data_IF_543815385806
#
_entry.id   IF_543815385806
#
_cell.length_a   1.000
_cell.length_b   1.000
_cell.length_c   1.000
_cell.angle_alpha   90.00
_cell.angle_beta   90.00
_cell.angle_gamma   90.00
#
_symmetry.space_group_name_H-M   'P 1'
#
loop_
_entity.id
_entity.type
_entity.pdbx_description
1 polymer ?
#
# COMPACT_ATOMS: atom_id res chain seq x y z
N UNK A 1 8.70 12.38 -4.53
CA UNK A 1 7.36 11.81 -4.77
C UNK A 1 6.99 11.79 -5.99
N UNK A 2 5.82 10.66 -6.18
CA UNK A 2 5.68 11.01 -7.49
C UNK A 2 4.20 12.14 -8.09
N UNK A 3 3.30 11.93 -9.04
CA UNK A 3 2.96 12.97 -9.59
C UNK A 3 1.94 13.42 -8.43
N UNK A 4 2.63 14.70 -8.02
CA UNK A 4 1.46 15.00 -6.80
C UNK A 4 0.06 15.06 -7.05
N UNK A 5 -0.43 15.39 -8.03
CA UNK A 5 -2.04 15.67 -8.83
C UNK A 5 -2.42 14.05 -8.69
N UNK A 6 -1.28 12.94 -8.58
CA UNK A 6 -2.06 11.66 -9.22
C UNK A 6 -3.23 10.90 -8.09
N UNK A 7 -3.29 11.65 -7.27
CA UNK A 7 -5.40 11.19 -6.10
C UNK A 7 -6.41 12.01 -7.63
N UNK A 8 -6.23 12.77 -7.99
CA UNK A 8 -6.95 13.58 -8.87
C UNK A 8 -7.11 12.67 -10.05
N UNK A 9 -6.06 11.89 -10.72
CA UNK A 9 -6.17 11.15 -11.83
C UNK A 9 -6.48 9.59 -11.66
N UNK A 10 -6.77 9.16 -10.82
CA UNK A 10 -6.67 7.50 -10.81
C UNK A 10 -7.82 7.44 -8.95
N UNK A 11 -8.43 6.68 -9.73
CA UNK A 11 -9.46 6.01 -8.40
C UNK A 11 -8.44 5.15 -7.30
N UNK A 12 -9.02 5.08 -5.96
CA UNK A 12 -8.48 3.83 -5.75
C UNK A 12 -8.77 2.21 -6.10
N UNK A 13 -8.14 1.44 -6.31
CA UNK A 13 -8.45 0.25 -6.04
C UNK A 13 -8.07 -0.79 -4.96
N UNK A 14 -9.41 -0.80 -4.85
CA UNK A 14 -9.38 -1.95 -3.96
C UNK A 14 -8.88 -3.63 -3.83
N UNK A 15 -8.26 -4.11 -3.09
CA UNK A 15 -7.64 -5.63 -3.49
C UNK A 15 -9.43 -6.72 -3.44
N UNK A 16 -9.24 -7.31 -4.56
CA UNK A 16 -10.36 -8.18 -5.15
C UNK A 16 -9.95 -9.65 -4.08
N UNK A 17 -11.02 -10.70 -4.64
CA UNK A 17 -11.00 -11.73 -3.72
C UNK A 17 -11.64 -12.61 -4.47
N UNK A 18 -11.02 -13.85 -5.00
CA UNK A 18 -11.31 -15.04 -5.75
C UNK A 18 -12.74 -15.74 -5.59
N UNK A 19 -13.75 -15.66 -6.59
CA UNK A 19 -14.95 -16.10 -6.90
C UNK A 19 -15.14 -16.86 -5.36
N UNK A 20 -16.21 -17.44 -4.78
CA UNK A 20 -16.53 -18.28 -3.30
C UNK A 20 -16.81 -19.23 -4.20
N UNK A 21 -17.15 -19.81 -5.16
CA UNK A 21 -17.18 -21.14 -5.06
C UNK A 21 -15.32 -21.92 -5.66
N UNK A 22 -15.07 -20.75 -5.67
CA UNK A 22 -13.46 -21.54 -5.75
C UNK A 22 -12.88 -21.15 -4.24
N UNK A 23 -12.73 -20.64 -3.39
CA UNK A 23 -12.64 -20.16 -2.19
C UNK A 23 -13.30 -21.34 -1.17
N UNK A 24 -14.15 -21.46 -1.56
CA UNK A 24 -14.69 -23.04 -0.58
C UNK A 24 -14.20 -24.18 -1.00
N UNK A 25 -13.58 -24.48 -2.06
CA UNK A 25 -12.27 -25.89 -2.52
C UNK A 25 -11.30 -26.17 -1.38
N UNK A 26 -10.64 -25.04 -0.92
CA UNK A 26 -9.11 -25.33 -0.61
C UNK A 26 -9.14 -24.10 0.62
N UNK A 27 -8.09 -23.97 1.56
CA UNK A 27 -7.62 -23.11 2.16
C UNK A 27 -6.19 -22.15 1.86
N UNK A 28 -6.30 -22.00 0.27
CA UNK A 28 -5.37 -20.94 -0.30
C UNK A 28 -5.35 -19.74 -0.22
N UNK A 29 -4.67 -18.60 -0.39
CA UNK A 29 -5.19 -17.62 -0.27
C UNK A 29 -5.92 -16.82 -1.51
N UNK A 30 -6.87 -16.30 -0.96
CA UNK A 30 -7.72 -15.95 -1.96
C UNK A 30 -7.74 -14.27 -2.63
N UNK A 31 -7.05 -13.68 -1.56
CA UNK A 31 -6.58 -12.03 -1.93
C UNK A 31 -5.96 -11.95 -3.03
N UNK A 32 -6.55 -10.76 -3.90
CA UNK A 32 -5.99 -10.03 -5.30
C UNK A 32 -5.42 -9.62 -4.73
N UNK A 33 -3.96 -9.24 -4.66
CA UNK A 33 -2.97 -8.30 -4.27
C UNK A 33 -2.90 -7.38 -5.86
N UNK A 34 -2.36 -6.26 -5.88
CA UNK A 34 -2.36 -5.66 -6.99
C UNK A 34 -0.77 -6.05 -7.79
N UNK A 35 -1.04 -5.72 -9.05
CA UNK A 35 -0.04 -5.76 -9.89
C UNK A 35 1.11 -4.92 -10.07
N UNK A 36 2.28 -5.09 -10.94
CA UNK A 36 2.91 -3.86 -10.73
C UNK A 36 2.76 -2.40 -11.32
N UNK A 37 1.64 -2.55 -12.14
CA UNK A 37 1.50 -1.55 -12.88
C UNK A 37 0.13 -0.89 -11.92
N UNK A 38 -0.61 -1.12 -11.43
CA UNK A 38 -2.15 -0.93 -10.21
C UNK A 38 -0.81 -0.42 -9.32
N UNK A 39 -0.38 -1.33 -8.56
CA UNK A 39 0.83 -0.60 -7.34
C UNK A 39 1.51 0.41 -7.88
N UNK A 40 2.05 0.56 -9.02
CA UNK A 40 2.41 2.04 -9.40
C UNK A 40 1.74 2.78 -9.27
N UNK A 41 0.44 3.03 -9.97
CA UNK A 41 -0.55 3.82 -10.12
C UNK A 41 -1.14 4.36 -8.53
N UNK A 42 -1.65 3.58 -8.02
CA UNK A 42 -2.03 3.68 -6.72
C UNK A 42 -0.83 4.11 -5.99
N UNK A 43 0.06 4.26 -5.87
CA UNK A 43 1.00 4.61 -5.27
C UNK A 43 1.33 5.91 -5.46
N UNK A 44 0.86 6.74 -6.77
CA UNK A 44 1.00 8.09 -7.22
C UNK A 44 -0.37 9.04 -6.56
N UNK A 45 -1.47 8.14 -6.09
CA UNK A 45 -2.05 8.74 -5.16
C UNK A 45 -1.78 9.38 -3.74
N UNK A 46 -0.50 9.40 -3.35
CA UNK A 46 0.32 9.68 -2.37
C UNK A 46 0.57 11.41 -2.66
N UNK A 47 0.14 12.36 -2.12
CA UNK A 47 -0.12 13.82 -1.73
C UNK A 47 1.13 14.67 -1.32
N UNK A 48 2.04 13.74 -0.83
CA UNK A 48 3.82 14.22 -0.38
C UNK A 48 2.71 15.83 0.57
N UNK A 49 2.18 15.41 1.57
CA UNK A 49 1.59 16.31 2.46
C UNK A 49 2.03 17.21 3.04
N UNK A 50 3.61 16.85 3.35
CA UNK A 50 4.92 18.15 3.87
C UNK A 50 4.84 17.21 5.38
N UNK A 51 3.42 16.83 6.27
CA UNK A 51 3.41 16.49 7.42
C UNK A 51 2.55 15.17 7.19
N UNK A 52 3.48 13.96 7.33
CA UNK A 52 2.58 12.89 6.74
C UNK A 52 1.96 12.05 7.75
N UNK A 53 0.79 11.97 8.14
CA UNK A 53 0.11 11.93 9.47
C UNK A 53 -0.55 10.33 8.93
N UNK A 54 -0.54 9.50 8.09
CA UNK A 54 -0.25 8.52 7.73
C UNK A 54 1.16 7.08 8.73
N UNK A 55 2.12 8.68 8.58
CA UNK A 55 3.55 7.55 9.66
C UNK A 55 2.95 7.95 11.00
N UNK A 56 2.38 8.30 11.75
CA UNK A 56 1.90 8.62 13.02
C UNK A 56 1.04 7.53 13.03
N UNK A 57 -0.35 7.34 12.09
CA UNK A 57 -1.42 6.25 12.06
C UNK A 57 -0.98 5.04 12.22
N UNK A 58 0.58 4.20 11.58
CA UNK A 58 1.42 3.50 12.01
C UNK A 58 1.92 3.29 13.07
N UNK A 59 1.65 2.09 13.92
CA UNK A 59 1.69 1.64 14.95
C UNK A 59 3.60 1.61 14.88
N UNK A 60 4.23 1.16 13.83
CA UNK A 60 5.43 1.03 13.55
C UNK A 60 6.20 2.02 13.27
N UNK A 61 5.49 3.49 12.60
CA UNK A 61 5.91 4.86 12.44
C UNK A 61 6.76 4.11 10.92
N UNK A 62 5.76 3.39 9.72
CA UNK A 62 6.43 2.99 8.75
C UNK A 62 6.68 4.39 7.69
N UNK A 63 7.70 4.35 7.09
CA UNK A 63 7.99 5.38 6.42
C UNK A 63 7.28 5.47 4.98
N UNK A 64 5.89 5.54 5.37
CA UNK A 64 5.01 5.00 3.96
C UNK A 64 5.14 6.18 2.79
N UNK A 65 5.29 7.69 2.44
CA UNK A 65 5.46 8.39 1.55
C UNK A 65 6.90 7.83 0.95
N UNK A 66 7.66 7.30 1.25
CA UNK A 66 9.24 6.88 0.63
C UNK A 66 8.98 5.44 -0.16
N UNK A 67 8.40 4.58 0.44
CA UNK A 67 8.21 3.54 -0.06
C UNK A 67 7.40 3.64 -1.68
N UNK A 68 6.28 4.43 -0.90
CA UNK A 68 5.36 4.28 -2.08
C UNK A 68 6.26 5.26 -3.40
N UNK A 69 7.10 6.41 -3.13
CA UNK A 69 8.20 6.78 -4.26
C UNK A 69 8.71 5.47 -4.85
N UNK A 70 9.39 5.09 -4.06
CA UNK A 70 9.79 4.25 -4.57
C UNK A 70 9.30 2.72 -5.44
N UNK A 71 7.88 2.80 -5.13
CA UNK A 71 7.07 1.57 -5.86
C UNK A 71 6.58 2.57 -6.99
N UNK A 72 6.54 4.10 -6.97
CA UNK A 72 6.36 4.72 -8.38
C UNK A 72 7.19 4.53 -9.20
N UNK A 73 8.46 4.87 -8.55
CA UNK A 73 9.91 4.88 -10.03
C UNK A 73 10.46 3.39 -9.54
N UNK A 74 9.29 2.34 -9.53
CA UNK A 74 9.95 0.55 -9.79
C UNK A 74 11.52 0.30 -9.09
N UNK A 75 11.13 1.01 -8.21
CA UNK A 75 12.54 0.65 -6.91
C UNK A 75 11.74 0.20 -6.02
N UNK A 76 11.73 -1.02 -6.30
CA UNK A 76 11.14 -2.20 -5.61
C UNK A 76 12.57 -2.57 -4.68
N UNK A 77 13.74 -3.00 -4.73
CA UNK A 77 14.67 -3.29 -3.75
C UNK A 77 14.53 -1.78 -2.62
N UNK A 78 15.09 -0.67 -2.76
CA UNK A 78 14.36 0.11 -1.64
C UNK A 78 13.90 0.28 -1.21
N UNK A 79 12.44 0.27 -2.01
CA UNK A 79 11.13 -0.09 -1.05
C UNK A 79 10.83 -0.92 -0.11
N UNK A 80 11.47 -2.51 -0.49
CA UNK A 80 11.56 -3.53 0.65
C UNK A 80 12.66 -3.27 1.49
N UNK A 81 13.57 -2.59 1.60
CA UNK A 81 14.62 -2.13 2.41
C UNK A 81 14.17 -1.37 3.61
N UNK A 82 13.49 0.18 3.01
CA UNK A 82 13.02 1.28 3.72
C UNK A 82 11.98 0.14 4.96
N UNK A 83 10.84 -0.82 4.02
CA UNK A 83 9.92 -1.33 5.07
C UNK A 83 10.57 -2.22 5.95
N UNK A 84 11.67 -2.49 5.65
CA UNK A 84 12.34 -3.44 6.30
C UNK A 84 13.15 -2.68 7.58
N UNK A 85 13.16 -0.98 7.38
CA UNK A 85 13.74 -0.51 8.49
C UNK A 85 13.11 -0.15 9.57
N UNK A 86 11.29 -0.23 9.25
CA UNK A 86 10.54 -0.15 10.30
C UNK A 86 9.69 -1.62 11.01
N UNK A 87 9.78 -2.42 9.98
CA UNK A 87 8.70 -3.65 10.15
C UNK A 87 9.63 -4.92 9.77
N UNK A 88 9.61 -5.34 10.78
CA UNK A 88 10.04 -6.53 10.75
C UNK A 88 8.91 -8.40 10.08
N UNK A 89 7.81 -7.57 9.56
CA UNK A 89 7.03 -8.90 9.43
C UNK A 89 5.57 -7.55 8.09
N UNK A 90 6.23 -7.50 7.27
CA UNK A 90 5.37 -6.63 6.46
C UNK A 90 4.80 -8.00 5.38
N UNK A 91 5.13 -9.01 5.54
CA UNK A 91 4.44 -10.61 4.68
C UNK A 91 2.65 -10.21 5.96
N UNK A 92 3.15 -10.20 7.19
CA UNK A 92 1.60 -10.23 7.67
C UNK A 92 0.95 -8.91 7.62
N UNK A 93 1.74 -7.69 8.17
CA UNK A 93 1.22 -6.56 8.47
C UNK A 93 0.32 -6.21 6.77
N UNK A 94 1.04 -6.55 5.42
CA UNK A 94 0.06 -6.18 4.21
C UNK A 94 -1.41 -7.11 4.23
N UNK A 95 -1.15 -8.33 4.96
CA UNK A 95 -2.16 -9.23 4.79
C UNK A 95 -3.22 -8.95 5.93
N UNK A 96 -3.14 -8.53 7.11
CA UNK A 96 -3.68 -8.71 7.93
C UNK A 96 -4.23 -7.53 8.62
N UNK A 97 -3.26 -6.00 8.65
CA UNK A 97 -3.45 -5.21 9.27
C UNK A 97 -4.70 -4.58 9.06
N UNK A 98 -5.38 -4.01 10.30
CA UNK A 98 -6.48 -3.26 9.73
C UNK A 98 -6.02 -1.69 8.96
N UNK A 99 -5.24 -1.52 8.97
CA UNK A 99 -4.96 0.09 7.82
C UNK A 99 -5.00 1.05 8.73
N UNK A 100 -4.94 1.57 9.95
CA UNK A 100 -5.02 2.55 11.14
C UNK A 100 -3.86 3.63 10.14
N UNK A 101 -3.04 3.58 9.22
CA UNK A 101 -2.59 4.46 8.63
C UNK A 101 -3.19 4.97 7.55
N UNK A 102 -4.11 4.32 6.60
CA UNK A 102 -5.06 5.36 5.43
C UNK A 102 -6.01 5.88 6.29
N UNK A 103 -6.80 5.12 7.37
CA UNK A 103 -7.61 6.37 7.99
C UNK A 103 -6.87 7.85 8.90
N UNK A 104 -5.51 7.42 8.94
CA UNK A 104 -4.82 8.81 9.19
C UNK A 104 -4.38 9.52 8.02
N UNK A 105 -4.42 9.22 6.74
CA UNK A 105 -4.11 9.78 5.50
C UNK A 105 -4.71 10.90 5.11
N UNK A 106 -4.06 12.16 5.40
CA UNK A 106 -4.57 13.26 4.78
C UNK A 106 -5.94 13.41 3.78
N UNK A 107 -5.57 12.47 2.05
CA UNK A 107 -6.60 12.54 1.44
C UNK A 107 -7.75 11.61 1.99
N UNK A 108 -8.31 11.17 2.88
CA UNK A 108 -9.26 10.34 3.51
C UNK A 108 -10.16 11.78 4.13
N UNK A 109 -9.92 12.72 4.60
CA UNK A 109 -10.50 13.99 4.95
C UNK A 109 -11.39 14.12 3.59
N UNK A 110 -11.26 14.17 2.54
CA UNK A 110 -12.38 14.72 1.04
C UNK A 110 -12.44 13.32 0.37
N UNK A 111 -11.58 12.47 0.12
CA UNK A 111 -11.55 11.13 -0.74
C UNK A 111 -11.26 10.03 -0.13
N UNK A 112 -11.21 9.19 -0.74
CA UNK A 112 -10.73 7.76 -0.58
C UNK A 112 -8.93 7.76 -0.47
N UNK A 113 -8.75 7.06 1.08
CA UNK A 113 -7.44 7.58 1.07
C UNK A 113 -6.25 6.54 0.30
N UNK A 114 -5.01 6.67 0.40
CA UNK A 114 -3.98 5.90 -0.63
C UNK A 114 -4.27 4.67 -0.11
N UNK A 115 -4.19 3.38 -0.99
CA UNK A 115 -4.37 2.14 -0.67
C UNK A 115 -2.98 1.60 0.35
N UNK A 116 -2.36 2.33 1.27
CA UNK A 116 -0.92 1.84 2.16
C UNK A 116 -0.88 0.31 1.98
N UNK A 117 -1.80 -0.05 2.60
CA UNK A 117 -1.84 -2.06 3.14
C UNK A 117 -1.61 -2.89 1.55
N UNK A 118 -2.65 -2.22 0.99
CA UNK A 118 -2.35 -3.13 -0.81
C UNK A 118 -1.13 -2.92 -1.14
N UNK A 119 -0.55 -1.31 -1.35
CA UNK A 119 1.14 -1.06 -1.82
C UNK A 119 2.05 -2.09 -0.75
N UNK A 120 1.97 -2.45 0.57
CA UNK A 120 2.85 -3.07 1.49
C UNK A 120 2.95 -4.59 0.85
N UNK A 121 1.31 -5.11 0.68
CA UNK A 121 1.14 -6.24 -0.18
C UNK A 121 2.21 -6.36 -1.15
N UNK A 122 2.12 -5.74 -2.06
CA UNK A 122 2.44 -5.53 -3.41
C UNK A 122 4.32 -5.66 -3.40
N UNK A 123 4.89 -5.03 -2.23
CA UNK A 123 6.39 -4.81 -2.14
C UNK A 123 6.57 -6.10 -1.56
N UNK A 124 6.04 -6.71 -0.64
CA UNK A 124 6.51 -7.99 -0.12
C UNK A 124 6.28 -8.75 -0.97
N UNK A 125 5.27 -9.46 -1.76
CA UNK A 125 4.68 -10.54 -2.46
C UNK A 125 5.69 -10.24 -3.82
N UNK A 126 6.19 -9.33 -4.05
CA UNK A 126 7.48 -9.22 -5.18
C UNK A 126 8.94 -9.67 -4.68
N UNK A 127 9.35 -9.25 -3.23
CA UNK A 127 10.34 -9.56 -2.58
C UNK A 127 10.75 -10.79 -2.40
N UNK A 128 10.02 -11.42 -2.90
CA UNK A 128 10.29 -13.02 -2.62
C UNK A 128 9.30 -13.96 -3.53
#
# INVERSE_FOLDING_TARGET
MGKITGFMDFQRIEEGYKPVNERLKNYKEFVIGLDDADASKQATRCMDCGTPFCNSGCPVNNIIPDFNDMVFRADWKNAIDTLHSTNNFPEFTGRICPAPCEAACVLNVNDQAVGIKSIEHAIIDRAW
#
